data_IF_909624180985
#
_entry.id   IF_909624180985
#
_cell.length_a   1.000
_cell.length_b   1.000
_cell.length_c   1.000
_cell.angle_alpha   90.00
_cell.angle_beta   90.00
_cell.angle_gamma   90.00
#
_symmetry.space_group_name_H-M   'P 1'
#
loop_
_entity.id
_entity.type
_entity.pdbx_description
1 polymer ?
#
# COMPACT_ATOMS: atom_id res chain seq x y z
N UNK A 1 46.33 -77.10 34.41
CA UNK A 1 45.69 -76.90 35.44
C UNK A 1 46.71 -75.66 35.89
N UNK A 2 45.73 -74.00 36.10
CA UNK A 2 44.26 -74.15 37.13
C UNK A 2 43.81 -72.68 35.65
N UNK A 3 42.90 -73.22 35.51
CA UNK A 3 41.56 -72.32 35.55
C UNK A 3 41.50 -71.14 36.12
N UNK A 4 40.90 -69.68 35.42
CA UNK A 4 40.34 -68.83 35.19
C UNK A 4 39.73 -68.66 35.90
N UNK A 5 39.30 -67.69 37.28
CA UNK A 5 38.55 -67.67 37.83
C UNK A 5 37.99 -65.89 38.01
N UNK A 6 36.97 -65.48 37.34
CA UNK A 6 36.35 -63.96 37.52
C UNK A 6 36.16 -63.64 38.41
N UNK A 7 35.87 -62.60 38.44
CA UNK A 7 35.67 -61.39 39.47
C UNK A 7 34.51 -60.91 38.92
N UNK A 8 33.68 -60.26 39.36
CA UNK A 8 32.36 -59.75 39.67
C UNK A 8 32.38 -59.10 40.71
N UNK A 9 32.02 -57.82 40.48
CA UNK A 9 31.25 -56.46 41.60
C UNK A 9 30.99 -56.26 42.80
N UNK A 10 31.01 -55.46 43.51
CA UNK A 10 30.54 -53.99 43.82
C UNK A 10 31.14 -52.98 44.47
N UNK A 11 31.64 -52.09 44.11
CA UNK A 11 30.43 -50.44 44.01
C UNK A 11 31.47 -49.47 44.96
N UNK A 12 31.64 -48.59 44.65
CA UNK A 12 30.62 -47.11 44.74
C UNK A 12 31.45 -46.51 43.89
N UNK A 13 30.22 -45.48 43.39
CA UNK A 13 30.83 -44.51 42.13
C UNK A 13 31.08 -42.98 42.64
N UNK A 14 32.17 -42.54 42.73
CA UNK A 14 33.06 -41.32 42.42
C UNK A 14 32.15 -40.50 41.32
N UNK A 15 31.48 -39.78 41.23
CA UNK A 15 30.86 -38.69 40.50
C UNK A 15 31.78 -37.92 40.03
N UNK A 16 32.27 -37.49 39.27
CA UNK A 16 33.49 -36.87 38.56
C UNK A 16 32.24 -35.70 37.77
N UNK A 17 31.93 -34.62 38.72
CA UNK A 17 31.34 -33.72 37.95
C UNK A 17 32.24 -32.60 36.94
N UNK A 18 32.04 -33.39 35.56
CA UNK A 18 32.62 -32.81 34.50
C UNK A 18 32.02 -31.09 34.71
N UNK A 19 32.59 -29.81 35.42
CA UNK A 19 32.01 -28.86 35.20
C UNK A 19 32.38 -28.64 34.05
N UNK A 20 31.58 -28.62 33.03
CA UNK A 20 31.26 -27.83 31.58
C UNK A 20 29.70 -27.22 32.27
N UNK A 21 30.71 -26.01 32.18
CA UNK A 21 29.63 -24.74 32.63
C UNK A 21 28.75 -24.80 31.44
N UNK A 22 27.62 -25.38 31.20
CA UNK A 22 26.82 -24.75 30.42
C UNK A 22 26.44 -23.58 30.51
N UNK A 23 27.00 -22.78 29.80
CA UNK A 23 26.49 -21.48 28.91
C UNK A 23 24.98 -21.86 28.21
N UNK A 24 24.25 -21.87 29.00
CA UNK A 24 22.71 -21.96 28.71
C UNK A 24 22.59 -20.74 28.31
N UNK A 25 22.47 -20.17 26.99
CA UNK A 25 22.23 -19.06 25.90
C UNK A 25 21.15 -18.97 26.37
N UNK A 26 20.45 -18.63 26.83
CA UNK A 26 18.79 -17.84 27.11
C UNK A 26 18.37 -16.70 25.73
N UNK A 27 18.17 -17.98 24.81
CA UNK A 27 17.22 -16.88 23.47
C UNK A 27 16.24 -16.81 24.32
N UNK A 28 16.12 -15.41 24.99
CA UNK A 28 14.80 -14.49 24.86
C UNK A 28 13.81 -15.16 23.50
N UNK A 29 12.82 -15.32 23.61
CA UNK A 29 11.58 -14.93 22.62
C UNK A 29 11.61 -14.03 22.46
N UNK A 30 12.32 -13.15 21.03
CA UNK A 30 12.01 -11.28 20.55
C UNK A 30 10.63 -11.53 20.63
N UNK A 31 10.17 -10.74 21.60
CA UNK A 31 8.26 -10.71 21.37
C UNK A 31 7.90 -9.77 19.67
N UNK A 32 7.75 -10.12 18.92
CA UNK A 32 6.79 -9.01 17.96
C UNK A 32 6.50 -7.46 18.06
N UNK A 33 7.44 -6.64 17.30
CA UNK A 33 6.90 -5.03 17.96
C UNK A 33 5.71 -5.34 16.65
N UNK A 34 4.93 -4.57 17.22
CA UNK A 34 3.48 -3.79 16.39
C UNK A 34 3.74 -2.61 15.93
N UNK A 35 3.56 -2.12 15.31
CA UNK A 35 3.98 -0.53 14.56
C UNK A 35 2.39 -0.21 14.13
N UNK A 36 1.39 0.28 15.13
CA UNK A 36 0.43 1.22 14.41
C UNK A 36 0.80 2.43 13.27
N UNK A 37 -0.33 2.09 12.21
CA UNK A 37 -0.32 2.89 10.95
C UNK A 37 -1.49 3.55 10.49
N UNK A 38 -1.75 4.79 10.85
CA UNK A 38 -2.63 5.62 11.04
C UNK A 38 -2.88 6.29 10.01
N UNK A 39 -3.29 6.63 8.57
CA UNK A 39 -3.67 7.48 7.55
C UNK A 39 -4.85 8.37 7.56
N UNK A 40 -5.27 9.56 7.53
CA UNK A 40 -6.00 10.05 7.23
C UNK A 40 -6.02 10.50 5.38
N UNK A 41 -7.36 9.84 5.26
CA UNK A 41 -7.08 10.09 3.37
C UNK A 41 -8.96 10.42 3.28
N UNK A 42 -9.35 11.52 2.92
CA UNK A 42 -10.68 11.56 2.57
C UNK A 42 -11.63 10.61 1.20
N UNK A 43 -12.25 9.79 1.59
CA UNK A 43 -13.35 8.81 1.16
C UNK A 43 -14.69 9.01 1.16
N UNK A 44 -15.64 8.70 -0.19
CA UNK A 44 -16.86 8.50 -0.12
C UNK A 44 -17.78 8.10 -0.84
N UNK A 45 -18.80 7.71 -0.70
CA UNK A 45 -19.72 6.69 -1.52
C UNK A 45 -20.48 7.30 -2.61
N UNK A 46 -20.61 8.53 -2.96
CA UNK A 46 -20.93 9.53 -3.89
C UNK A 46 -20.19 9.72 -4.67
N UNK A 47 -21.03 9.95 -5.91
CA UNK A 47 -20.58 10.23 -7.35
C UNK A 47 -20.17 12.14 -7.27
N UNK A 48 -21.43 12.36 -6.73
CA UNK A 48 -21.25 14.00 -6.43
C UNK A 48 -20.18 14.64 -5.94
N UNK A 49 -19.88 13.98 -4.83
CA UNK A 49 -18.09 14.40 -4.29
C UNK A 49 -17.06 13.96 -4.72
N UNK A 50 -16.87 12.73 -5.89
CA UNK A 50 -15.85 12.62 -6.20
C UNK A 50 -15.73 13.71 -7.70
N UNK A 51 -16.62 14.38 -7.94
CA UNK A 51 -16.71 15.16 -8.88
C UNK A 51 -16.73 16.32 -8.16
N UNK A 52 -17.17 16.84 -7.12
CA UNK A 52 -16.82 18.23 -6.61
C UNK A 52 -15.19 18.34 -6.47
N UNK A 53 -14.71 17.20 -5.74
CA UNK A 53 -13.28 17.18 -5.29
C UNK A 53 -12.79 17.71 -6.70
N UNK A 54 -12.85 16.78 -7.56
CA UNK A 54 -11.81 16.53 -9.11
C UNK A 54 -10.98 17.95 -9.37
N UNK A 55 -10.53 18.32 -9.74
CA UNK A 55 -10.13 19.33 -10.71
C UNK A 55 -10.53 19.22 -12.07
N UNK A 56 -9.96 17.48 -12.20
CA UNK A 56 -10.49 16.89 -13.73
C UNK A 56 -11.21 15.92 -13.47
N UNK A 57 -12.25 15.69 -14.57
CA UNK A 57 -12.85 14.59 -14.80
C UNK A 57 -12.25 13.92 -16.06
N UNK A 58 -12.13 12.73 -16.07
CA UNK A 58 -11.57 12.34 -17.44
C UNK A 58 -11.90 11.09 -17.97
N UNK A 59 -12.14 10.70 -19.44
CA UNK A 59 -12.36 9.25 -19.91
C UNK A 59 -11.30 9.04 -20.55
N UNK A 60 -10.77 7.82 -20.67
CA UNK A 60 -9.40 7.34 -21.26
C UNK A 60 -9.14 5.93 -20.56
N UNK A 61 -7.59 5.38 -21.35
CA UNK A 61 -7.47 4.42 -20.67
C UNK A 61 -5.26 4.17 -20.29
N UNK A 62 -5.02 3.91 -19.83
CA UNK A 62 -3.60 3.15 -19.11
C UNK A 62 -3.06 2.93 -20.11
N UNK A 63 -2.03 3.43 -20.83
CA UNK A 63 -1.15 2.64 -22.11
C UNK A 63 0.31 2.08 -21.34
N UNK A 64 0.61 1.95 -19.73
CA UNK A 64 1.85 1.44 -19.44
C UNK A 64 1.99 2.64 -18.36
N UNK A 65 3.22 1.57 -17.51
CA UNK A 65 3.73 2.05 -16.25
C UNK A 65 4.58 3.12 -16.78
N UNK A 66 5.06 4.16 -16.44
CA UNK A 66 5.87 5.12 -16.44
C UNK A 66 7.29 4.90 -15.72
N UNK A 67 7.31 5.35 -14.14
CA UNK A 67 7.92 5.08 -13.48
C UNK A 67 7.77 4.94 -12.15
N UNK A 68 8.98 4.98 -10.82
CA UNK A 68 8.73 5.03 -9.93
C UNK A 68 8.80 6.54 -9.48
N UNK A 69 8.87 7.05 -8.31
CA UNK A 69 9.24 8.96 -7.64
C UNK A 69 9.03 8.68 -6.24
N UNK A 70 9.94 9.40 -5.72
CA UNK A 70 9.25 9.69 -4.31
C UNK A 70 8.86 10.67 -4.00
N UNK A 71 7.19 10.53 -3.64
CA UNK A 71 6.57 11.64 -3.40
C UNK A 71 6.33 12.25 -2.16
N UNK A 72 7.58 12.16 -1.25
CA UNK A 72 7.74 13.27 -0.22
C UNK A 72 8.31 14.31 -0.49
N UNK A 73 7.77 15.33 0.54
CA UNK A 73 8.42 16.71 0.05
C UNK A 73 9.18 17.41 0.34
N UNK A 74 10.33 18.09 0.53
CA UNK A 74 11.33 18.58 0.99
C UNK A 74 10.64 19.94 1.74
N UNK A 75 10.65 20.02 3.34
CA UNK A 75 9.80 20.39 4.08
C UNK A 75 10.29 21.89 3.57
N UNK A 76 11.60 21.92 3.39
CA UNK A 76 11.75 23.76 3.08
C UNK A 76 11.56 24.43 1.86
N UNK A 77 11.41 23.13 1.15
CA UNK A 77 11.48 23.36 -0.38
C UNK A 77 10.42 22.01 -1.08
N UNK A 78 8.94 22.36 -1.19
CA UNK A 78 7.90 21.69 -1.40
C UNK A 78 8.37 21.39 -3.33
N UNK A 79 8.71 21.87 -4.06
CA UNK A 79 9.27 21.62 -5.05
C UNK A 79 10.41 20.37 -5.45
N UNK A 80 11.31 20.12 -4.31
CA UNK A 80 12.05 19.19 -4.63
C UNK A 80 11.78 17.93 -3.63
N UNK A 81 12.33 16.56 -3.65
CA UNK A 81 12.25 15.34 -3.38
C UNK A 81 12.54 16.00 -1.68
N UNK A 82 12.33 14.93 -0.72
CA UNK A 82 12.29 15.05 0.65
C UNK A 82 13.56 13.79 0.64
N UNK A 83 14.93 13.73 1.29
CA UNK A 83 15.81 12.98 1.16
C UNK A 83 15.96 12.07 2.65
N UNK A 84 15.35 12.75 3.18
CA UNK A 84 15.65 11.72 4.57
C UNK A 84 14.04 10.46 4.41
N UNK A 85 12.99 11.06 4.12
CA UNK A 85 11.86 10.17 3.63
C UNK A 85 11.28 9.63 2.50
N UNK A 86 10.91 9.06 2.35
CA UNK A 86 10.72 7.82 0.98
C UNK A 86 8.94 7.74 1.36
N UNK A 87 8.25 8.15 0.22
CA UNK A 87 7.17 7.80 -0.57
C UNK A 87 7.00 7.54 -1.26
N UNK A 88 7.22 6.00 -1.70
CA UNK A 88 6.78 5.46 -2.85
C UNK A 88 5.62 5.72 -3.91
N UNK A 89 5.68 6.28 -5.18
CA UNK A 89 4.39 6.11 -5.75
C UNK A 89 4.80 5.85 -7.28
N UNK A 90 3.81 5.35 -7.86
CA UNK A 90 3.55 4.83 -9.22
C UNK A 90 2.92 5.52 -9.70
N UNK A 91 3.73 6.02 -10.83
CA UNK A 91 3.38 7.06 -12.32
C UNK A 91 2.91 5.86 -13.41
N UNK A 92 1.79 6.30 -14.10
CA UNK A 92 0.90 5.71 -15.08
C UNK A 92 0.67 6.70 -15.93
N UNK A 93 0.90 6.07 -17.35
CA UNK A 93 0.58 7.24 -18.75
C UNK A 93 -0.88 6.58 -18.91
N UNK A 94 -1.78 7.58 -18.99
CA UNK A 94 -2.88 8.01 -19.29
C UNK A 94 -3.63 8.42 -20.49
N UNK A 95 -4.05 7.76 -21.66
CA UNK A 95 -4.38 8.49 -23.00
C UNK A 95 -5.90 9.09 -23.09
N UNK A 96 -5.75 10.48 -23.00
CA UNK A 96 -7.31 11.03 -22.50
C UNK A 96 -7.88 10.79 -23.83
N UNK A 97 -9.39 10.46 -23.94
CA UNK A 97 -10.24 10.18 -24.76
C UNK A 97 -11.28 11.73 -24.90
N UNK A 98 -11.68 11.76 -23.75
CA UNK A 98 -12.67 12.66 -23.28
C UNK A 98 -12.96 13.57 -22.15
N UNK A 99 -12.97 14.46 -21.91
CA UNK A 99 -13.34 15.18 -20.51
C UNK A 99 -14.38 15.93 -20.46
N UNK A 100 -14.70 15.31 -19.08
CA UNK A 100 -15.80 15.86 -18.75
C UNK A 100 -15.94 17.22 -17.57
N UNK A 101 -14.73 17.59 -17.16
CA UNK A 101 -14.82 18.61 -16.68
C UNK A 101 -12.97 18.69 -16.04
N UNK A 102 -13.17 20.16 -16.35
CA UNK A 102 -11.63 20.70 -16.46
C UNK A 102 -11.03 21.00 -17.42
N UNK A 103 -10.16 21.34 -17.20
CA UNK A 103 -9.09 21.55 -18.62
C UNK A 103 -7.48 20.80 -18.26
N UNK A 104 -7.22 19.85 -18.73
CA UNK A 104 -5.93 18.99 -18.68
C UNK A 104 -4.88 19.86 -18.79
N UNK A 105 -4.07 19.65 -17.56
CA UNK A 105 -2.31 19.96 -18.33
C UNK A 105 -1.91 19.38 -19.59
N UNK A 106 -2.38 18.11 -20.26
CA UNK A 106 -1.64 17.46 -21.52
C UNK A 106 -2.77 16.39 -21.76
N UNK A 107 -2.69 16.35 -22.99
CA UNK A 107 -3.73 15.20 -23.32
C UNK A 107 -3.29 13.61 -23.05
N UNK A 108 -2.15 13.52 -22.50
CA UNK A 108 -1.29 12.01 -22.02
C UNK A 108 -0.59 12.25 -21.22
N UNK A 109 -2.08 12.12 -19.29
CA UNK A 109 -1.44 12.89 -18.57
C UNK A 109 -0.52 11.12 -17.63
N UNK A 110 0.06 12.12 -16.93
CA UNK A 110 0.89 11.24 -15.38
C UNK A 110 0.11 11.11 -14.64
N UNK A 111 -0.86 9.72 -14.36
CA UNK A 111 -1.80 9.24 -13.10
C UNK A 111 -0.53 8.43 -11.91
N UNK A 112 -0.53 9.36 -10.40
CA UNK A 112 0.29 8.52 -9.16
C UNK A 112 -0.48 8.03 -8.92
N UNK A 113 0.03 6.77 -8.27
CA UNK A 113 -0.49 6.00 -7.19
C UNK A 113 0.14 5.85 -6.07
N UNK A 114 -0.36 6.10 -4.90
CA UNK A 114 0.30 6.01 -3.73
C UNK A 114 0.94 4.77 -3.82
N UNK A 115 2.05 3.84 -3.77
CA UNK A 115 2.55 2.45 -3.72
C UNK A 115 2.68 1.87 -2.60
N UNK A 116 3.80 2.71 -1.82
CA UNK A 116 4.30 2.14 -0.39
C UNK A 116 5.03 3.64 0.35
N UNK A 117 5.16 3.03 1.60
CA UNK A 117 5.94 4.42 2.20
C UNK A 117 7.31 3.37 2.73
N UNK A 118 8.12 4.02 3.68
CA UNK A 118 9.23 3.77 4.37
C UNK A 118 9.13 4.27 5.84
N UNK A 119 9.46 3.33 6.87
CA UNK A 119 8.54 3.96 8.20
C UNK A 119 9.82 3.78 8.43
N UNK A 120 10.72 4.65 9.65
CA UNK A 120 11.25 4.62 10.47
C UNK A 120 11.34 3.71 11.99
N UNK A 121 11.69 2.79 12.18
CA UNK A 121 11.74 2.07 13.33
C UNK A 121 12.94 2.21 14.57
N UNK A 122 12.27 2.94 15.32
CA UNK A 122 13.22 3.69 16.57
C UNK A 122 14.39 4.63 15.72
N UNK A 123 15.06 5.14 17.07
CA UNK A 123 16.16 5.72 16.87
C UNK A 123 17.38 4.89 16.12
N UNK A 124 16.92 4.18 15.67
CA UNK A 124 18.01 3.08 14.87
C UNK A 124 18.89 3.30 12.90
N UNK A 125 18.03 4.45 12.98
CA UNK A 125 18.08 4.79 11.29
C UNK A 125 17.16 3.33 10.71
N UNK A 126 16.88 2.37 11.41
CA UNK A 126 16.44 1.23 10.54
C UNK A 126 15.14 1.40 10.22
N UNK A 127 14.97 0.85 8.48
CA UNK A 127 13.50 1.58 7.90
C UNK A 127 13.08 0.10 7.19
N UNK A 128 11.76 0.18 7.32
CA UNK A 128 10.59 -0.93 6.85
C UNK A 128 10.29 -0.67 5.65
N UNK A 129 9.21 -1.19 4.56
CA UNK A 129 8.61 -0.79 3.58
C UNK A 129 7.17 -1.48 4.18
N UNK A 130 6.11 -0.36 4.17
CA UNK A 130 4.48 -0.75 3.86
C UNK A 130 4.12 -0.62 2.70
N UNK A 131 3.85 -1.35 2.12
CA UNK A 131 2.63 -1.20 1.09
C UNK A 131 1.41 -0.64 1.57
N UNK A 132 0.93 0.14 0.91
CA UNK A 132 -0.65 0.71 0.84
C UNK A 132 -1.75 -0.02 0.61
N UNK A 133 -1.95 -0.65 1.51
CA UNK A 133 -3.21 -1.77 0.93
C UNK A 133 -4.79 -0.96 0.50
N UNK A 134 -4.68 0.37 0.11
CA UNK A 134 -5.24 1.20 -1.12
C UNK A 134 -4.97 1.12 -2.15
N UNK A 135 -4.31 0.52 -2.26
CA UNK A 135 -3.15 0.64 -3.88
C UNK A 135 -4.12 -0.65 -4.78
N UNK A 136 -4.36 0.03 -5.92
CA UNK A 136 -4.80 -1.41 -6.69
C UNK A 136 -4.04 -0.78 -8.55
N UNK A 137 -3.12 -1.51 -8.90
CA UNK A 137 -2.80 -1.36 -9.69
C UNK A 137 -3.66 -1.44 -11.00
N UNK A 138 -3.43 -0.18 -12.23
CA UNK A 138 -4.64 -0.57 -12.89
C UNK A 138 -4.36 -1.08 -13.82
N UNK A 139 -4.99 -1.36 -14.77
CA UNK A 139 -5.24 -2.24 -15.62
C UNK A 139 -4.70 -1.71 -17.10
N UNK A 140 -3.49 -2.18 -18.10
CA UNK A 140 -3.61 -1.70 -18.99
C UNK A 140 -4.24 -1.97 -20.02
N UNK A 141 -4.58 -0.77 -21.15
CA UNK A 141 -6.00 -0.98 -22.47
C UNK A 141 -7.04 -0.79 -21.49
N UNK A 142 -7.35 -1.06 -20.66
CA UNK A 142 -8.72 -1.03 -19.87
C UNK A 142 -9.49 0.48 -20.33
N UNK A 143 -10.61 0.69 -20.67
CA UNK A 143 -11.46 1.97 -20.12
C UNK A 143 -11.48 2.36 -18.91
N UNK A 144 -10.99 3.69 -18.92
CA UNK A 144 -11.14 4.40 -17.25
C UNK A 144 -11.96 5.61 -17.20
N UNK A 145 -12.63 6.45 -16.22
CA UNK A 145 -13.03 7.37 -15.63
C UNK A 145 -12.23 7.90 -14.80
N UNK A 146 -11.72 8.93 -14.45
CA UNK A 146 -10.67 9.03 -13.17
C UNK A 146 -11.21 10.44 -12.96
N UNK A 147 -11.23 10.80 -11.61
CA UNK A 147 -11.44 12.03 -10.84
C UNK A 147 -10.16 12.42 -9.90
N UNK A 148 -9.99 13.70 -10.77
CA UNK A 148 -8.21 14.10 -10.35
C UNK A 148 -8.13 15.25 -10.05
N UNK A 149 -6.83 15.69 -8.91
CA UNK A 149 -6.35 16.71 -8.79
C UNK A 149 -5.25 17.11 -9.45
N UNK A 150 -4.54 18.09 -9.86
CA UNK A 150 -3.71 18.43 -10.61
C UNK A 150 -2.50 19.06 -9.42
N UNK A 151 -1.76 18.38 -10.33
CA UNK A 151 -0.36 19.41 -9.46
C UNK A 151 0.93 19.97 -10.42
N UNK A 152 0.27 21.27 -10.35
CA UNK A 152 0.92 22.01 -11.16
C UNK A 152 2.41 22.48 -11.00
N UNK A 153 3.44 22.03 -9.93
CA UNK A 153 4.66 21.87 -9.67
C UNK A 153 5.24 20.71 -10.23
N UNK A 154 4.43 19.36 -10.45
CA UNK A 154 5.17 18.26 -11.18
C UNK A 154 4.72 17.86 -12.12
N UNK A 155 3.75 18.52 -12.82
CA UNK A 155 3.11 17.86 -14.31
C UNK A 155 2.43 16.19 -14.00
N UNK A 156 1.94 16.19 -12.83
CA UNK A 156 1.17 14.82 -13.42
C UNK A 156 -0.66 15.19 -11.90
N UNK A 157 -1.03 14.15 -12.05
CA UNK A 157 -2.24 14.34 -11.27
C UNK A 157 -2.09 13.04 -10.08
N UNK A 158 -3.17 13.02 -9.00
CA UNK A 158 -4.01 12.72 -8.61
C UNK A 158 -5.19 12.11 -8.06
N UNK A 159 -5.06 11.32 -7.42
CA UNK A 159 -6.35 11.06 -7.20
C UNK A 159 -7.30 11.82 -6.03
N UNK A 160 -8.40 12.60 -6.14
CA UNK A 160 -8.90 13.29 -5.86
C UNK A 160 -9.21 12.93 -5.04
N UNK A 161 -10.42 12.04 -4.24
CA UNK A 161 -10.77 11.49 -3.38
C UNK A 161 -10.18 9.86 -3.38
N UNK A 162 -10.93 9.10 -2.53
CA UNK A 162 -11.06 7.72 -2.77
C UNK A 162 -12.44 7.44 -2.82
N UNK A 163 -12.71 6.61 -3.50
CA UNK A 163 -12.33 6.33 -4.74
C UNK A 163 -12.24 7.04 -5.97
N UNK A 164 -11.04 7.19 -6.30
CA UNK A 164 -11.36 8.15 -7.68
C UNK A 164 -11.17 7.70 -8.99
N UNK A 165 -10.98 6.12 -9.29
CA UNK A 165 -11.73 5.46 -10.54
C UNK A 165 -12.86 4.52 -10.48
N UNK A 166 -13.36 4.59 -11.84
CA UNK A 166 -14.22 3.87 -12.00
C UNK A 166 -13.89 3.00 -13.70
N UNK A 167 -13.45 1.68 -13.58
CA UNK A 167 -12.83 0.76 -15.17
C UNK A 167 -14.47 0.60 -15.43
N UNK A 168 -14.40 0.26 -16.89
CA UNK A 168 -15.37 -0.44 -17.79
C UNK A 168 -15.07 -1.46 -18.60
N UNK A 169 -16.08 -2.21 -18.35
CA UNK A 169 -15.77 -3.49 -19.25
C UNK A 169 -16.60 -3.22 -20.88
N UNK A 170 -16.14 -4.17 -21.57
CA UNK A 170 -16.79 -4.19 -23.06
C UNK A 170 -18.04 -3.69 -23.37
N UNK A 171 -19.33 -3.78 -22.82
CA UNK A 171 -20.40 -3.40 -22.67
C UNK A 171 -20.75 -1.98 -21.85
N UNK A 172 -19.18 -1.39 -21.58
CA UNK A 172 -19.82 -0.01 -20.80
C UNK A 172 -19.96 0.10 -19.52
N UNK A 173 -20.31 -1.03 -18.65
CA UNK A 173 -20.93 -1.06 -17.77
C UNK A 173 -19.31 -0.82 -16.75
N UNK A 174 -19.87 0.02 -15.23
CA UNK A 174 -18.96 0.60 -14.47
C UNK A 174 -18.92 -0.63 -13.55
N UNK A 175 -17.44 -0.22 -12.81
CA UNK A 175 -16.91 -1.37 -11.91
C UNK A 175 -16.19 0.07 -10.89
N UNK A 176 -16.61 0.26 -9.85
CA UNK A 176 -15.97 1.60 -9.34
C UNK A 176 -14.32 0.48 -8.53
N UNK A 177 -13.76 0.88 -8.37
CA UNK A 177 -12.14 0.58 -7.89
C UNK A 177 -12.12 0.92 -6.60
N UNK A 178 -11.98 0.16 -5.93
CA UNK A 178 -11.69 0.92 -4.30
C UNK A 178 -11.26 -1.06 -3.32
N UNK A 179 -10.51 -0.81 -2.65
CA UNK A 179 -10.49 -1.52 -1.35
C UNK A 179 -10.91 -1.16 -0.35
N UNK A 180 -11.95 -0.34 -0.25
CA UNK A 180 -12.79 -0.32 0.96
C UNK A 180 -14.38 -0.39 0.44
N UNK A 181 -14.28 -1.03 -0.19
CA UNK A 181 -15.72 -1.72 -0.51
C UNK A 181 -15.69 -2.93 -0.03
N UNK A 182 -14.52 -2.96 0.15
CA UNK A 182 -14.48 -4.93 1.20
C UNK A 182 -12.89 -4.74 1.25
N UNK A 183 -12.75 -4.55 2.57
CA UNK A 183 -11.63 -4.44 3.73
C UNK A 183 -11.03 -6.05 4.10
N UNK A 184 -9.87 -6.06 3.29
CA UNK A 184 -9.32 -7.42 3.37
C UNK A 184 -8.15 -7.50 4.67
N UNK A 185 -8.78 -7.65 6.01
CA UNK A 185 -7.83 -7.75 7.10
C UNK A 185 -6.34 -7.90 6.91
N UNK A 186 -5.99 -9.06 5.60
CA UNK A 186 -4.50 -9.63 5.59
C UNK A 186 -3.82 -8.93 4.86
N UNK A 187 -4.73 -8.22 4.55
CA UNK A 187 -3.66 -6.93 3.54
C UNK A 187 -3.64 -5.41 4.24
N UNK A 188 -4.30 -5.50 5.72
CA UNK A 188 -3.66 -4.36 6.75
C UNK A 188 -2.48 -5.25 7.38
N UNK A 189 -2.21 -6.53 7.75
CA UNK A 189 -1.44 -6.57 8.47
C UNK A 189 -0.13 -7.40 8.07
N UNK A 190 1.17 -6.62 7.97
CA UNK A 190 2.36 -7.53 7.36
C UNK A 190 3.58 -7.59 8.42
N UNK A 191 3.93 -9.25 8.69
CA UNK A 191 5.07 -9.13 9.46
C UNK A 191 6.36 -9.00 8.47
N UNK A 192 7.47 -7.93 8.95
CA UNK A 192 8.45 -7.76 8.18
C UNK A 192 9.61 -8.13 8.94
N UNK A 193 10.82 -8.82 8.73
CA UNK A 193 12.13 -9.09 9.45
C UNK A 193 12.54 -7.89 9.32
N UNK A 194 13.36 -7.45 10.37
CA UNK A 194 14.75 -6.42 10.00
C UNK A 194 15.29 -6.59 11.69
N UNK A 195 17.00 -6.83 10.61
CA UNK A 195 17.81 -7.75 11.83
C UNK A 195 17.38 -8.81 12.48
N UNK A 196 17.54 -9.01 13.88
CA UNK A 196 17.04 -10.34 14.70
C UNK A 196 15.34 -9.92 14.86
N UNK A 197 14.85 -9.07 14.70
CA UNK A 197 13.23 -8.79 15.12
C UNK A 197 12.45 -8.68 14.32
N UNK A 198 11.35 -9.51 14.39
CA UNK A 198 9.86 -9.42 14.22
C UNK A 198 9.16 -8.04 13.81
N UNK A 199 8.54 -7.54 12.96
CA UNK A 199 7.74 -6.67 13.23
C UNK A 199 6.27 -6.75 12.44
N UNK A 200 5.22 -6.00 13.17
CA UNK A 200 3.81 -6.63 12.64
C UNK A 200 3.49 -4.90 12.18
N UNK A 201 2.86 -4.81 11.16
CA UNK A 201 2.66 -3.44 10.62
C UNK A 201 1.85 -3.43 10.19
N UNK A 202 0.79 -2.59 11.28
CA UNK A 202 -0.66 -2.55 10.50
C UNK A 202 -1.38 -1.36 10.45
N UNK A 203 -1.92 -1.52 9.48
CA UNK A 203 -2.50 -0.10 8.75
C UNK A 203 -4.19 -0.03 8.85
N UNK A 204 -4.35 1.01 9.84
CA UNK A 204 -5.71 1.16 10.38
C UNK A 204 -6.59 1.66 9.12
N UNK A 205 -7.27 0.92 8.74
CA UNK A 205 -8.61 1.77 7.90
C UNK A 205 -9.93 1.16 8.59
N UNK A 206 -10.31 2.79 9.30
CA UNK A 206 -11.42 2.79 10.18
C UNK A 206 -13.11 2.83 9.50
N UNK A 207 -12.75 2.91 8.38
CA UNK A 207 -14.11 2.89 7.69
C UNK A 207 -13.98 2.30 6.53
N UNK A 208 -15.86 1.74 5.89
CA UNK A 208 -15.92 1.47 4.44
C UNK A 208 -16.91 1.94 3.65
N UNK A 209 -16.63 2.11 2.65
CA UNK A 209 -17.63 2.95 1.49
C UNK A 209 -19.04 1.75 0.48
N UNK A 210 -20.26 2.66 0.61
CA UNK A 210 -21.09 1.88 -0.06
C UNK A 210 -20.78 1.74 -1.84
N UNK A 211 -21.20 0.45 -2.69
CA UNK A 211 -20.83 0.96 -3.80
C UNK A 211 -22.20 1.50 -4.53
N UNK A 212 -22.43 2.58 -5.29
CA UNK A 212 -23.44 3.20 -5.83
C UNK A 212 -23.41 3.60 -7.10
N UNK A 213 -22.37 2.86 -7.48
CA UNK A 213 -21.47 3.61 -9.25
C UNK A 213 -21.59 2.13 -9.70
N UNK A 214 -21.10 0.91 -9.35
CA UNK A 214 -20.80 -0.11 -10.27
C UNK A 214 -22.23 -0.56 -10.75
N UNK A 215 -22.27 -1.33 -11.93
CA UNK A 215 -23.50 -1.70 -13.03
C UNK A 215 -24.43 -1.07 -13.97
N UNK A 216 -24.15 0.65 -13.41
CA UNK A 216 -24.18 1.97 -14.20
C UNK A 216 -23.82 1.59 -15.48
N UNK A 217 -24.38 1.95 -16.65
CA UNK A 217 -23.66 2.53 -17.92
C UNK A 217 -22.89 3.87 -17.68
N UNK A 218 -22.01 3.96 -19.08
CA UNK A 218 -21.23 5.00 -18.48
C UNK A 218 -21.73 6.59 -19.48
N UNK A 219 -23.17 6.00 -19.44
CA UNK A 219 -23.35 7.49 -20.64
C UNK A 219 -24.70 8.10 -19.08
N UNK A 220 -25.07 7.16 -18.28
CA UNK A 220 -25.95 7.55 -17.13
C UNK A 220 -24.89 7.92 -16.38
N UNK A 221 -23.63 7.47 -15.97
CA UNK A 221 -23.16 8.27 -15.13
C UNK A 221 -22.41 9.88 -15.63
N UNK A 222 -22.12 9.62 -17.13
CA UNK A 222 -21.99 11.51 -17.70
C UNK A 222 -23.26 11.92 -17.48
N UNK A 223 -24.66 12.14 -17.88
CA UNK A 223 -25.54 12.42 -17.49
C UNK A 223 -25.50 12.68 -15.87
N UNK A 224 -25.31 12.03 -15.24
CA UNK A 224 -25.20 12.46 -13.74
C UNK A 224 -23.98 13.46 -12.98
N UNK A 225 -23.17 12.97 -14.07
CA UNK A 225 -21.77 13.68 -13.57
C UNK A 225 -21.83 15.42 -14.48
N UNK A 226 -23.01 16.03 -15.31
CA UNK A 226 -23.37 17.48 -15.82
C UNK A 226 -23.88 17.54 -14.92
N UNK A 227 -24.81 17.24 -13.92
CA UNK A 227 -25.60 18.11 -12.78
C UNK A 227 -24.48 17.98 -12.10
N UNK A 228 -23.21 18.12 -11.59
CA UNK A 228 -22.28 18.53 -10.58
C UNK A 228 -21.42 19.18 -10.99
N UNK A 229 -21.25 20.08 -12.30
CA UNK A 229 -20.41 20.92 -12.96
C UNK A 229 -20.78 22.25 -13.03
#
# INVERSE_FOLDING_TARGET
MNKKLKFILLAVPFAIFLGIGGYSIYFGEVEDTTILITKDFPSTSRLEDMVKEADVVAIGNYDGFDSTWNMARNPQDISQEDQENYVEGHLYNFNVKEVLKGDPLQDRMKINYRYAEQIEIDDSNSKVVNEDPLYIKPEIGKKYMLFLKKDENMNHYFGAIEPFSIMFDENDIAYLQSNLLHVDEERLSVKKKQDNQTYILKNQVDHTISDTISNKNIDELKIEIEKYN
#
